data_IF_353507658368
#
_entry.id   IF_353507658368
#
_cell.length_a   1.000
_cell.length_b   1.000
_cell.length_c   1.000
_cell.angle_alpha   90.00
_cell.angle_beta   90.00
_cell.angle_gamma   90.00
#
_symmetry.space_group_name_H-M   'P 1'
#
loop_
_entity.id
_entity.type
_entity.pdbx_description
1 polymer ?
#
# COMPACT_ATOMS: atom_id res chain seq x y z
N UNK A 1 -15.75 18.96 -4.54
CA UNK A 1 -14.69 18.67 -6.10
C UNK A 1 -13.64 18.25 -5.05
N UNK A 2 -13.00 16.41 -5.63
CA UNK A 2 -12.16 16.50 -5.30
C UNK A 2 -10.67 17.53 -5.21
N UNK A 3 -9.55 17.07 -4.53
CA UNK A 3 -8.68 17.80 -4.83
C UNK A 3 -7.38 16.59 -4.66
N UNK A 4 -6.42 16.52 -5.46
CA UNK A 4 -5.31 15.82 -4.78
C UNK A 4 -4.64 16.67 -3.64
N UNK A 5 -4.21 15.96 -2.62
CA UNK A 5 -3.12 16.70 -1.67
C UNK A 5 -1.74 16.33 -1.87
N UNK A 6 -1.78 15.12 -2.74
CA UNK A 6 -0.09 15.51 -2.68
C UNK A 6 0.00 13.41 -2.81
N UNK A 7 1.63 12.87 -2.64
CA UNK A 7 2.29 11.44 -3.09
C UNK A 7 2.44 11.32 -1.76
N UNK A 8 2.52 9.79 -1.34
CA UNK A 8 3.45 9.43 0.10
C UNK A 8 3.77 8.00 -0.31
N UNK A 9 5.04 7.61 0.20
CA UNK A 9 5.55 6.45 0.07
C UNK A 9 3.90 5.35 1.08
N UNK A 10 3.43 4.00 0.67
CA UNK A 10 2.77 3.53 1.22
C UNK A 10 3.23 1.92 1.32
N UNK A 11 2.72 1.38 2.44
CA UNK A 11 2.81 -0.50 2.38
C UNK A 11 1.43 -0.88 2.49
N UNK A 12 1.15 -1.44 1.44
CA UNK A 12 -0.20 -1.65 1.11
C UNK A 12 -0.20 -3.14 1.68
N UNK A 13 -0.76 -3.75 2.89
CA UNK A 13 -0.16 -4.90 3.47
C UNK A 13 -1.41 -5.99 2.70
N UNK A 14 -1.10 -6.94 1.91
CA UNK A 14 -1.82 -8.04 1.39
C UNK A 14 -1.92 -9.17 1.91
N UNK A 15 -3.04 -9.78 2.79
CA UNK A 15 -2.88 -11.34 2.91
C UNK A 15 -3.39 -12.30 1.60
N UNK A 16 -2.16 -12.76 1.14
CA UNK A 16 -1.85 -13.50 0.30
C UNK A 16 -2.44 -15.18 0.34
N UNK A 17 -2.73 -15.26 1.83
CA UNK A 17 -3.47 -16.76 2.49
C UNK A 17 -5.08 -16.76 2.05
N UNK A 18 -5.30 -15.42 2.51
CA UNK A 18 -7.08 -15.11 1.45
C UNK A 18 -6.44 -15.26 0.05
N UNK A 19 -6.22 -14.63 -0.41
CA UNK A 19 -6.03 -14.30 -1.99
C UNK A 19 -5.77 -15.30 -2.94
N UNK A 20 -5.03 -16.65 -2.55
CA UNK A 20 -4.65 -17.50 -2.75
C UNK A 20 -5.98 -18.44 -2.13
N UNK A 21 -7.07 -18.77 -1.83
CA UNK A 21 -8.58 -19.32 -1.70
C UNK A 21 -9.13 -19.11 -2.74
N UNK A 22 -9.20 -17.81 -3.54
CA UNK A 22 -9.77 -17.65 -4.53
C UNK A 22 -9.43 -16.47 -4.45
N UNK A 23 -9.23 -16.01 -5.99
CA UNK A 23 -8.70 -14.46 -6.82
C UNK A 23 -10.18 -13.44 -6.84
N UNK A 24 -11.08 -13.93 -6.21
CA UNK A 24 -12.13 -13.09 -6.55
C UNK A 24 -12.29 -12.37 -5.51
N UNK A 25 -11.57 -12.37 -4.31
CA UNK A 25 -10.87 -12.43 -2.49
C UNK A 25 -10.12 -11.32 -3.17
N UNK A 26 -9.77 -11.09 -3.96
CA UNK A 26 -8.34 -10.12 -3.93
C UNK A 26 -8.62 -8.19 -3.27
N UNK A 27 -9.87 -8.57 -3.26
CA UNK A 27 -10.27 -7.25 -2.51
C UNK A 27 -10.43 -7.13 -0.72
N UNK A 28 -10.86 -7.86 -0.92
CA UNK A 28 -10.98 -8.80 0.95
C UNK A 28 -9.37 -9.11 1.61
N UNK A 29 -8.50 -9.29 0.21
CA UNK A 29 -7.02 -9.25 0.78
C UNK A 29 -6.60 -8.43 1.36
N UNK A 30 -6.98 -7.46 0.99
CA UNK A 30 -6.55 -5.68 1.25
C UNK A 30 -7.00 -4.99 2.65
N UNK A 31 -8.47 -5.60 3.04
CA UNK A 31 -9.05 -5.36 4.15
C UNK A 31 -8.08 -5.42 5.17
N UNK A 32 -6.60 -4.68 5.55
CA UNK A 32 -5.43 -4.85 6.48
C UNK A 32 -4.91 -3.71 6.47
N UNK A 33 -4.51 -3.35 7.62
CA UNK A 33 -3.81 -1.93 8.32
C UNK A 33 -2.68 -1.81 7.59
N UNK A 34 -2.77 -0.68 6.73
CA UNK A 34 -1.57 -0.15 5.96
C UNK A 34 -0.93 0.80 6.63
N UNK A 35 0.47 0.92 6.02
CA UNK A 35 1.11 2.36 6.82
C UNK A 35 1.48 3.15 5.22
N UNK A 36 1.09 4.52 5.74
CA UNK A 36 1.33 5.87 4.59
C UNK A 36 2.60 6.84 5.48
N UNK A 37 3.34 7.97 4.26
CA UNK A 37 4.05 8.26 4.88
C UNK A 37 5.14 8.06 5.38
N UNK A 38 6.10 8.64 5.73
CA UNK A 38 5.82 9.49 6.56
C UNK A 38 6.13 11.08 6.31
N UNK A 39 6.26 11.18 5.10
CA UNK A 39 5.71 12.74 4.13
C UNK A 39 4.92 12.46 3.44
N UNK A 40 4.39 13.61 2.99
CA UNK A 40 3.73 13.96 1.95
C UNK A 40 4.83 14.70 0.72
N UNK A 41 4.73 14.15 -0.21
CA UNK A 41 5.17 14.78 -1.81
C UNK A 41 4.17 16.16 -2.33
N UNK A 42 4.22 17.02 -2.12
CA UNK A 42 3.08 18.13 -3.07
C UNK A 42 3.62 18.30 -4.16
N UNK A 43 2.50 18.83 -4.94
CA UNK A 43 3.12 18.97 -6.58
C UNK A 43 2.79 17.91 -7.31
N UNK A 44 3.63 17.59 -8.62
CA UNK A 44 4.03 16.27 -9.28
C UNK A 44 4.23 15.60 -9.14
N UNK A 45 4.27 14.35 -9.02
CA UNK A 45 5.35 13.28 -8.99
C UNK A 45 6.09 13.27 -10.28
N UNK A 46 7.43 12.73 -9.82
CA UNK A 46 8.29 12.56 -10.87
C UNK A 46 8.03 11.12 -11.68
N UNK A 47 7.37 11.60 -12.85
CA UNK A 47 7.21 10.14 -14.07
C UNK A 47 7.93 9.09 -13.76
N UNK A 48 8.93 8.66 -13.41
CA UNK A 48 10.13 8.07 -13.28
C UNK A 48 10.41 7.57 -11.51
N UNK A 49 10.14 6.81 -10.78
CA UNK A 49 10.09 6.91 -9.52
C UNK A 49 11.20 5.99 -9.30
N UNK A 50 11.86 5.64 -8.56
CA UNK A 50 12.48 4.66 -8.28
C UNK A 50 12.91 4.25 -6.65
N UNK A 51 12.90 2.49 -6.14
CA UNK A 51 13.01 2.86 -4.66
C UNK A 51 13.35 1.17 -4.38
N UNK A 52 13.65 1.16 -3.06
CA UNK A 52 13.95 0.44 -2.90
C UNK A 52 12.92 -0.49 -1.62
N UNK A 53 12.08 -2.19 -1.65
CA UNK A 53 11.81 -2.21 -0.44
C UNK A 53 12.36 -3.36 0.43
N UNK A 54 12.48 -3.33 1.78
CA UNK A 54 13.11 -4.53 2.54
C UNK A 54 12.19 -4.59 3.80
N UNK A 55 12.77 -5.79 4.32
CA UNK A 55 12.51 -6.35 5.62
C UNK A 55 13.35 -6.75 6.20
N UNK A 56 13.33 -6.37 7.71
CA UNK A 56 13.92 -6.41 8.54
C UNK A 56 13.61 -7.92 9.87
N UNK A 57 14.43 -8.18 10.16
CA UNK A 57 14.16 -9.62 11.29
C UNK A 57 15.15 -9.34 12.28
N UNK A 58 14.98 -8.56 13.01
CA UNK A 58 15.92 -7.88 13.93
C UNK A 58 17.13 -7.26 13.07
N UNK A 59 18.24 -7.51 13.29
CA UNK A 59 19.46 -6.87 12.67
C UNK A 59 19.68 -7.12 10.90
N UNK A 60 19.04 -8.47 10.75
CA UNK A 60 19.31 -9.07 9.53
C UNK A 60 18.21 -8.69 8.57
N UNK A 61 18.45 -8.13 7.33
CA UNK A 61 17.55 -8.03 6.44
C UNK A 61 17.27 -9.45 5.83
N UNK A 62 16.08 -9.53 5.42
CA UNK A 62 15.29 -10.98 4.78
C UNK A 62 15.07 -11.24 3.47
N UNK A 63 14.40 -9.57 3.02
CA UNK A 63 13.94 -9.44 1.71
C UNK A 63 14.96 -8.17 1.44
N UNK A 64 14.86 -7.94 0.41
CA UNK A 64 15.42 -6.55 -0.36
C UNK A 64 15.17 -6.66 -1.82
N UNK A 65 14.48 -5.82 -2.69
CA UNK A 65 14.28 -5.79 -3.76
C UNK A 65 13.99 -4.38 -4.36
N UNK A 66 14.68 -3.73 -5.22
CA UNK A 66 14.07 -2.95 -6.03
C UNK A 66 12.85 -2.27 -6.54
N UNK A 67 12.31 -1.39 -6.70
CA UNK A 67 11.00 -1.53 -7.31
C UNK A 67 10.98 0.40 -8.21
N UNK A 68 10.08 -0.29 -8.99
CA UNK A 68 9.94 1.26 -9.73
C UNK A 68 8.14 1.58 -9.71
N UNK A 69 8.01 2.71 -9.96
CA UNK A 69 6.67 3.49 -9.71
C UNK A 69 6.67 5.12 -10.60
N UNK A 70 5.50 5.35 -10.37
CA UNK A 70 5.29 6.49 -11.54
C UNK A 70 4.54 6.60 -12.32
N UNK A 71 3.97 7.47 -13.61
CA UNK A 71 3.32 7.06 -14.95
C UNK A 71 3.88 6.49 -15.73
N UNK A 72 5.47 6.48 -16.05
CA UNK A 72 6.43 5.85 -17.06
C UNK A 72 6.02 4.37 -16.55
N UNK A 73 6.16 4.01 -15.20
CA UNK A 73 5.99 2.62 -14.89
C UNK A 73 4.61 2.04 -14.46
N UNK A 74 3.72 2.79 -14.61
CA UNK A 74 2.09 2.58 -14.70
C UNK A 74 1.45 1.67 -15.85
N UNK A 75 0.85 1.10 -15.72
CA UNK A 75 -0.67 0.64 -16.74
C UNK A 75 -1.72 1.71 -17.21
N UNK A 76 -1.67 2.77 -16.19
CA UNK A 76 -2.56 3.22 -16.30
C UNK A 76 -2.47 4.74 -15.91
N UNK A 77 -2.76 6.31 -16.00
CA UNK A 77 -1.70 7.24 -15.55
C UNK A 77 -3.32 7.67 -14.72
N UNK A 78 -2.83 8.55 -13.90
CA UNK A 78 -3.23 8.70 -12.35
C UNK A 78 -4.65 9.67 -12.36
N UNK A 79 -4.24 10.35 -13.70
CA UNK A 79 -5.95 11.62 -14.00
C UNK A 79 -6.73 9.94 -14.68
N UNK A 80 -6.81 8.99 -15.38
CA UNK A 80 -7.48 8.09 -15.48
C UNK A 80 -8.09 7.32 -14.21
N UNK A 81 -7.31 7.03 -13.10
CA UNK A 81 -7.49 6.45 -11.91
C UNK A 81 -8.19 7.22 -11.61
N UNK A 82 -8.45 8.53 -11.36
CA UNK A 82 -9.20 9.85 -10.34
C UNK A 82 -10.68 9.69 -11.03
N UNK A 83 -10.24 9.70 -12.22
CA UNK A 83 -11.48 9.91 -13.58
C UNK A 83 -12.35 8.67 -12.82
N UNK A 84 -11.98 7.43 -13.04
CA UNK A 84 -12.67 6.40 -12.53
C UNK A 84 -12.95 6.18 -11.62
N UNK A 85 -12.44 6.76 -10.37
CA UNK A 85 -12.96 6.64 -9.19
C UNK A 85 -14.00 7.67 -8.90
N UNK A 86 -13.90 8.82 -9.13
CA UNK A 86 -15.01 10.28 -8.50
C UNK A 86 -15.70 9.94 -9.75
N UNK A 87 -15.96 9.25 -10.53
CA UNK A 87 -17.01 9.59 -11.15
C UNK A 87 -18.34 8.64 -10.48
N UNK A 88 -18.51 8.69 -9.75
CA UNK A 88 -19.55 8.12 -8.67
C UNK A 88 -19.57 8.83 -7.55
N UNK A 89 -20.89 9.81 -7.37
CA UNK A 89 -21.10 10.67 -6.52
C UNK A 89 -20.97 10.35 -5.02
N UNK A 90 -20.93 8.68 -4.88
CA UNK A 90 -20.26 8.63 -3.06
C UNK A 90 -19.24 8.62 -2.70
N UNK A 91 -18.14 8.51 -4.03
CA UNK A 91 -16.90 9.07 -3.09
C UNK A 91 -16.44 10.44 -3.63
N UNK A 92 -17.34 11.07 -3.18
CA UNK A 92 -17.20 12.86 -3.52
C UNK A 92 -18.13 13.66 -2.30
N UNK A 93 -17.92 12.80 -1.34
CA UNK A 93 -18.68 13.66 0.54
C UNK A 93 -17.22 14.19 0.88
N UNK A 94 -17.65 15.92 1.19
CA UNK A 94 -16.82 16.50 2.28
C UNK A 94 -16.13 15.96 3.00
N UNK A 95 -14.95 16.11 3.19
CA UNK A 95 -14.12 15.49 4.54
C UNK A 95 -13.73 13.88 3.92
N UNK A 96 -13.78 13.24 3.51
CA UNK A 96 -13.53 11.68 2.94
C UNK A 96 -12.05 12.20 2.65
N UNK A 97 -10.97 11.50 2.71
CA UNK A 97 -9.98 11.06 2.15
C UNK A 97 -9.53 10.06 1.68
N UNK A 98 -9.42 10.00 0.23
CA UNK A 98 -9.16 8.80 -0.38
C UNK A 98 -7.75 8.13 -0.72
N UNK A 99 -7.29 7.24 -0.72
CA UNK A 99 -5.96 6.63 -0.78
C UNK A 99 -5.73 5.58 -2.04
N UNK A 100 -5.39 5.85 -3.14
CA UNK A 100 -5.03 5.46 -4.33
C UNK A 100 -3.60 4.71 -4.29
N UNK A 101 -3.75 3.63 -4.54
CA UNK A 101 -2.71 3.10 -4.22
C UNK A 101 -1.66 2.42 -5.37
N UNK A 102 -0.72 2.58 -5.78
CA UNK A 102 0.25 2.37 -7.29
C UNK A 102 0.62 0.82 -6.86
N UNK A 103 0.39 0.02 -7.13
CA UNK A 103 1.16 -1.34 -7.15
C UNK A 103 2.45 -1.36 -7.92
N UNK A 104 3.44 -2.16 -7.51
CA UNK A 104 4.63 -2.79 -7.94
C UNK A 104 4.41 -4.35 -8.07
N UNK A 105 5.44 -4.37 -8.93
CA UNK A 105 5.72 -6.20 -8.88
C UNK A 105 6.59 -6.61 -7.82
N UNK A 106 6.76 -6.01 -7.29
CA UNK A 106 7.73 -5.70 -5.73
C UNK A 106 6.85 -7.14 -4.84
N UNK A 107 7.09 -7.83 -4.67
CA UNK A 107 6.27 -8.89 -3.82
C UNK A 107 7.18 -9.66 -3.44
N UNK A 108 7.63 -9.05 -1.74
CA UNK A 108 7.69 -10.52 -0.33
C UNK A 108 7.55 -11.68 -0.27
N UNK A 109 6.47 -11.62 -0.69
CA UNK A 109 5.79 -13.37 -0.54
C UNK A 109 6.25 -14.05 -2.11
N UNK A 110 6.39 -13.49 -3.14
CA UNK A 110 6.73 -14.44 -4.27
C UNK A 110 8.00 -14.79 -4.51
N UNK A 111 8.98 -13.96 -3.65
CA UNK A 111 10.42 -13.88 -2.84
C UNK A 111 10.31 -15.09 -2.03
N UNK A 112 9.49 -15.84 -1.13
CA UNK A 112 9.19 -17.11 -0.44
C UNK A 112 9.02 -16.79 0.87
N UNK A 113 9.39 -15.20 1.28
CA UNK A 113 9.42 -14.88 2.69
C UNK A 113 7.93 -14.67 3.49
N UNK A 114 8.23 -15.42 3.86
CA UNK A 114 7.45 -15.86 5.61
C UNK A 114 7.64 -14.55 6.40
N UNK A 115 6.49 -13.77 6.38
CA UNK A 115 7.10 -12.61 7.68
C UNK A 115 6.05 -13.31 8.87
N UNK A 116 6.37 -12.42 10.27
CA UNK A 116 6.03 -12.76 11.92
C UNK A 116 6.00 -11.55 11.88
N UNK A 117 5.49 -11.38 13.14
CA UNK A 117 5.27 -10.68 14.30
C UNK A 117 6.72 -9.95 14.45
N UNK A 118 7.22 -8.74 14.35
CA UNK A 118 8.17 -7.76 14.57
C UNK A 118 9.02 -7.93 13.64
N UNK A 119 8.52 -8.34 12.31
CA UNK A 119 9.48 -7.94 11.20
C UNK A 119 9.20 -6.42 10.73
N UNK A 120 10.30 -5.87 10.45
CA UNK A 120 10.02 -4.64 10.26
C UNK A 120 10.10 -4.32 8.58
N UNK A 121 9.25 -3.67 8.13
CA UNK A 121 9.15 -3.26 5.98
C UNK A 121 9.84 -1.88 6.03
N UNK A 122 10.94 -1.42 5.52
CA UNK A 122 11.22 -0.23 4.92
C UNK A 122 11.15 0.07 3.42
N UNK A 123 10.72 1.18 3.27
CA UNK A 123 10.17 1.59 1.65
C UNK A 123 11.11 2.72 1.79
N UNK A 124 11.77 3.42 0.82
CA UNK A 124 12.58 4.02 0.39
C UNK A 124 12.37 4.59 -1.16
N UNK A 125 12.34 6.15 -1.74
CA UNK A 125 12.26 6.04 -3.06
C UNK A 125 12.93 7.66 -2.53
N UNK A 126 13.72 7.63 -4.44
CA UNK A 126 14.85 8.81 -4.57
C UNK A 126 13.90 10.23 -4.24
N UNK A 127 12.46 10.28 -4.80
CA UNK A 127 11.68 11.43 -5.05
C UNK A 127 11.03 11.93 -3.44
N UNK A 128 11.40 10.94 -2.47
CA UNK A 128 10.89 11.29 -0.83
C UNK A 128 12.30 11.18 -0.22
N UNK A 129 12.62 12.38 0.67
CA UNK A 129 13.38 12.28 1.82
C UNK A 129 13.61 11.29 3.18
N UNK A 130 12.33 11.19 3.39
CA UNK A 130 12.46 9.80 4.71
C UNK A 130 11.36 8.40 4.12
N UNK A 131 12.31 7.52 4.60
CA UNK A 131 12.08 6.20 4.36
C UNK A 131 10.44 6.07 5.47
N UNK A 132 9.61 5.18 4.48
CA UNK A 132 8.12 5.06 5.62
C UNK A 132 8.81 3.21 5.74
N UNK A 133 8.58 3.57 7.64
CA UNK A 133 9.35 2.23 8.04
C UNK A 133 7.64 1.84 8.87
N UNK A 134 7.56 0.26 9.22
CA UNK A 134 6.62 -0.10 9.92
C UNK A 134 6.50 -1.33 10.18
N UNK A 135 6.82 -1.79 11.54
CA UNK A 135 6.38 -3.07 12.23
C UNK A 135 5.54 -4.00 11.68
N UNK A 136 5.40 -5.31 11.52
CA UNK A 136 4.43 -6.20 11.28
C UNK A 136 3.87 -6.30 12.97
N UNK A 137 2.90 -6.18 12.85
CA UNK A 137 1.77 -6.87 14.71
C UNK A 137 0.61 -7.92 13.66
N UNK A 138 0.95 -8.39 14.56
CA UNK A 138 -0.58 -9.58 14.36
C UNK A 138 -1.67 -9.44 15.12
N UNK A 139 -2.64 -8.98 14.56
CA UNK A 139 -4.54 -8.61 15.09
C UNK A 139 -4.79 -9.79 16.31
N UNK A 140 -5.54 -9.48 17.04
CA UNK A 140 -6.27 -9.99 18.07
C UNK A 140 -7.30 -10.58 16.92
N UNK A 141 -7.74 -11.90 17.52
CA UNK A 141 -8.64 -12.75 17.30
C UNK A 141 -9.82 -12.12 18.07
N UNK A 142 -11.03 -11.57 17.66
CA UNK A 142 -12.13 -11.17 18.60
C UNK A 142 -13.27 -11.97 17.54
N UNK A 143 -13.61 -12.55 19.23
CA UNK A 143 -15.26 -13.70 18.77
C UNK A 143 -16.15 -12.27 18.39
N UNK A 144 -17.12 -12.29 17.09
CA UNK A 144 -18.11 -11.46 17.04
C UNK A 144 -19.46 -12.14 17.08
N UNK A 145 -20.23 -11.82 18.05
CA UNK A 145 -21.63 -12.00 18.18
C UNK A 145 -22.51 -10.73 16.95
N UNK A 146 -23.04 -11.39 16.36
CA UNK A 146 -24.75 -10.68 16.05
C UNK A 146 -26.21 -11.37 17.07
N UNK A 147 -26.90 -10.39 17.48
CA UNK A 147 -27.85 -10.57 18.32
C UNK A 147 -29.27 -9.88 17.25
N UNK A 148 -30.11 -10.70 17.07
CA UNK A 148 -31.47 -9.93 16.61
C UNK A 148 -31.65 -8.87 17.80
N UNK A 149 -32.18 -7.98 17.13
CA UNK A 149 -33.25 -7.56 18.64
C UNK A 149 -34.87 -7.52 18.25
#
# INVERSE_FOLDING_TARGET
TPFRIGFALMNEFSDHVTERQNYLWLAHSKLRPSALGPEILLGDLPEDVRGTSRIRRGKKVIFEQPFLTGEANMSHTIANLEAHHFKYPWFRRPGDIHVHCFGTATLSFAAGVRTRKGDVFEIEAEAFGLPLTNPLEMGKKEKIAVTAL
#
